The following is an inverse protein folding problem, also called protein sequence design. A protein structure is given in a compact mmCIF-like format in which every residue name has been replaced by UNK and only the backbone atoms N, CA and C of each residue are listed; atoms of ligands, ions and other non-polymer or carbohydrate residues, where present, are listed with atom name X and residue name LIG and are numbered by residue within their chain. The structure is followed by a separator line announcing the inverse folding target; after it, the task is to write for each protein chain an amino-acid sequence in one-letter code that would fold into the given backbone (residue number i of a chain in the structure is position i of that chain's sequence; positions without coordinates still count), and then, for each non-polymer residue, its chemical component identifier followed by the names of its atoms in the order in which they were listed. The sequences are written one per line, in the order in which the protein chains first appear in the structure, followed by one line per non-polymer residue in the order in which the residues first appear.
data_IF_419996888553
#
_entry.id   IF_419996888553
#
_cell.length_a   1.000
_cell.length_b   1.000
_cell.length_c   1.000
_cell.angle_alpha   90.00
_cell.angle_beta   90.00
_cell.angle_gamma   90.00
#
_symmetry.space_group_name_H-M   'P 1'
#
loop_
_entity.id
_entity.type
_entity.pdbx_description
1 polymer ?
#
# COMPACT_ATOMS: atom_id res chain seq x y z
N UNK A 1 13.23 12.89 5.53
CA UNK A 1 12.61 12.73 5.73
C UNK A 1 12.01 11.87 6.93
N UNK A 2 10.69 11.54 7.72
CA UNK A 2 10.24 11.16 8.83
C UNK A 2 10.34 9.84 9.14
N UNK A 3 10.50 9.30 9.59
CA UNK A 3 10.92 7.74 9.60
C UNK A 3 9.24 6.99 9.26
N UNK A 4 8.88 5.93 8.27
CA UNK A 4 7.73 5.73 7.73
C UNK A 4 6.84 5.50 9.09
N UNK A 5 7.18 4.46 9.94
CA UNK A 5 6.47 3.91 11.35
C UNK A 5 6.04 5.21 11.87
N UNK A 6 6.83 6.27 12.09
CA UNK A 6 5.98 7.54 12.80
C UNK A 6 5.09 8.16 11.53
N UNK A 7 5.01 8.24 10.64
CA UNK A 7 3.97 8.58 9.88
C UNK A 7 3.04 7.45 9.97
N UNK A 8 3.09 6.44 9.82
CA UNK A 8 2.12 5.40 9.69
C UNK A 8 1.20 5.30 11.62
N UNK A 9 2.20 5.73 12.59
CA UNK A 9 1.70 5.60 13.78
C UNK A 9 0.78 7.43 13.67
N UNK A 10 0.73 8.18 13.37
CA UNK A 10 0.68 9.65 13.57
C UNK A 10 -1.20 9.53 12.13
N UNK A 11 -0.66 8.88 11.15
CA UNK A 11 -1.86 8.79 9.88
C UNK A 11 -2.69 8.06 11.01
N UNK A 12 -2.55 6.82 11.35
CA UNK A 12 -3.45 5.70 12.11
C UNK A 12 -4.74 6.85 12.71
N UNK A 13 -3.98 7.59 13.56
CA UNK A 13 -5.01 8.49 14.35
C UNK A 13 -5.83 9.10 13.60
N UNK A 14 -5.19 10.18 13.11
CA UNK A 14 -6.08 10.86 12.11
C UNK A 14 -6.95 10.01 11.25
N UNK A 15 -6.88 8.98 10.96
CA UNK A 15 -7.56 8.17 9.99
C UNK A 15 -8.67 7.91 10.60
N UNK A 16 -8.71 7.20 11.99
CA UNK A 16 -9.58 6.75 13.24
C UNK A 16 -10.39 7.93 13.17
N UNK A 17 -9.93 9.04 13.79
CA UNK A 17 -11.00 10.37 13.58
C UNK A 17 -11.63 10.88 12.66
N UNK A 18 -11.35 10.12 11.42
CA UNK A 18 -12.12 10.27 10.44
C UNK A 18 -13.28 9.43 9.72
N UNK A 19 -12.90 8.04 9.87
CA UNK A 19 -13.67 7.20 9.54
C UNK A 19 -13.53 6.00 10.55
N UNK A 20 -13.35 5.77 11.73
CA UNK A 20 -13.89 4.97 12.39
C UNK A 20 -12.59 3.97 12.41
N UNK A 21 -12.94 2.78 13.30
CA UNK A 21 -12.42 1.70 12.90
C UNK A 21 -12.69 1.76 11.23
N UNK A 22 -11.16 1.19 10.62
CA UNK A 22 -10.65 0.59 9.39
C UNK A 22 -9.32 -0.59 9.21
N UNK A 23 -9.18 -0.40 8.27
CA UNK A 23 -7.53 -1.56 8.35
C UNK A 23 -7.13 -0.86 7.21
N UNK A 24 -5.65 -0.38 7.29
CA UNK A 24 -4.82 0.27 6.07
C UNK A 24 -4.37 -0.19 5.39
N UNK A 25 -4.08 -0.26 3.77
CA UNK A 25 -3.17 -1.23 3.12
C UNK A 25 -1.61 -0.89 3.35
N UNK A 26 -1.02 -1.81 2.81
CA UNK A 26 0.83 -1.15 2.85
C UNK A 26 0.58 0.34 1.71
N UNK A 27 1.51 0.70 2.05
CA UNK A 27 1.50 2.69 1.62
C UNK A 27 1.77 2.00 -0.27
N UNK A 28 2.01 3.08 -1.06
CA UNK A 28 2.13 2.60 -2.66
C UNK A 28 2.30 4.15 -2.29
N UNK A 29 4.17 4.80 -2.53
CA UNK A 29 4.71 5.77 -3.84
C UNK A 29 4.13 6.68 -4.60
N UNK A 30 4.02 7.91 -4.68
CA UNK A 30 3.19 8.39 -5.58
C UNK A 30 4.14 10.00 -6.01
N UNK A 31 4.35 10.59 -6.96
CA UNK A 31 3.97 12.12 -7.23
C UNK A 31 3.28 12.82 -7.35
N UNK A 32 2.93 13.68 -7.00
CA UNK A 32 1.90 14.32 -7.30
C UNK A 32 2.34 15.60 -7.12
N UNK A 33 2.07 16.45 -8.26
CA UNK A 33 2.71 17.71 -8.25
C UNK A 33 4.05 18.38 -8.04
N UNK A 34 4.95 17.21 -8.33
CA UNK A 34 6.58 17.29 -8.11
C UNK A 34 6.68 17.11 -6.23
N UNK A 35 5.35 16.55 -5.49
CA UNK A 35 5.83 16.62 -4.20
C UNK A 35 5.33 14.46 -3.98
N UNK A 36 6.28 14.06 -3.45
CA UNK A 36 6.71 13.07 -2.80
C UNK A 36 5.27 12.43 -1.93
N UNK A 37 4.52 11.37 -2.28
CA UNK A 37 3.35 11.14 -1.30
C UNK A 37 3.30 9.91 -1.43
N UNK A 38 2.72 9.74 0.13
CA UNK A 38 2.41 7.47 -0.08
C UNK A 38 0.79 7.78 -0.14
N UNK A 39 0.32 6.77 -0.79
CA UNK A 39 -0.88 6.28 -0.85
C UNK A 39 -1.42 5.16 -0.03
N UNK A 40 -2.58 5.04 0.70
CA UNK A 40 -3.09 4.03 1.30
C UNK A 40 -4.26 3.91 1.04
N UNK A 41 -4.94 2.36 1.28
CA UNK A 41 -6.42 2.24 0.55
C UNK A 41 -6.94 1.99 2.67
N UNK A 42 -7.92 2.37 2.47
CA UNK A 42 -9.19 1.95 3.76
C UNK A 42 -10.04 0.85 3.41
N UNK A 43 -10.01 -0.10 4.37
CA UNK A 43 -10.62 -1.15 4.24
C UNK A 43 -11.85 -1.00 5.68
N UNK A 44 -12.91 -1.60 5.45
CA UNK A 44 -13.99 -1.80 6.49
C UNK A 44 -13.07 -3.02 7.51
N UNK A 45 -13.31 -2.39 8.79
CA UNK A 45 -12.49 -3.59 10.15
C UNK A 45 -13.70 -4.48 10.25
N UNK A 46 -13.44 -5.85 9.58
CA UNK A 46 -14.09 -6.99 9.64
C UNK A 46 -13.29 -7.86 9.40
N UNK A 47 -13.48 -9.15 10.63
CA UNK A 47 -12.63 -10.33 10.71
C UNK A 47 -12.88 -11.22 9.41
N UNK A 48 -13.78 -10.98 8.80
CA UNK A 48 -14.11 -11.56 7.55
C UNK A 48 -13.29 -11.74 6.16
N UNK A 49 -12.15 -12.59 6.35
CA UNK A 49 -11.67 -12.75 4.71
C UNK A 49 -12.29 -12.68 3.51
N UNK A 50 -13.21 -12.38 3.17
CA UNK A 50 -13.84 -12.33 2.17
C UNK A 50 -14.82 -10.89 2.54
N UNK A 51 -14.24 -9.62 1.83
CA UNK A 51 -15.61 -8.19 2.13
C UNK A 51 -14.99 -8.00 0.65
N UNK A 52 -15.54 -6.43 0.68
CA UNK A 52 -15.92 -5.35 -0.51
C UNK A 52 -13.68 -4.75 -0.55
N UNK A 53 -13.86 -4.26 -1.47
CA UNK A 53 -12.99 -3.55 -2.13
C UNK A 53 -12.59 -2.36 -1.03
N UNK A 54 -11.62 -1.46 -1.72
CA UNK A 54 -11.20 -0.05 -0.55
C UNK A 54 -12.22 0.56 -0.64
N UNK A 55 -12.78 1.10 0.15
CA UNK A 55 -13.83 2.75 0.24
C UNK A 55 -13.40 3.69 0.26
N UNK A 56 -11.91 3.66 0.47
CA UNK A 56 -11.26 5.34 0.13
C UNK A 56 -9.78 4.72 0.10
N UNK A 57 -9.40 6.15 -0.18
CA UNK A 57 -7.90 6.38 -0.30
C UNK A 57 -7.54 7.16 0.48
N UNK A 58 -6.55 6.90 1.23
CA UNK A 58 -5.50 8.29 1.74
C UNK A 58 -4.86 8.82 1.40
N UNK A 59 -3.99 10.24 0.94
CA UNK A 59 -2.64 10.50 0.34
C UNK A 59 -2.41 11.36 1.59
N UNK A 60 -0.59 10.98 1.71
CA UNK A 60 -0.40 11.43 2.78
C UNK A 60 1.37 12.20 2.04
N UNK A 61 2.05 13.55 2.07
CA UNK A 61 3.46 13.87 2.31
C UNK A 61 4.48 12.68 2.94
N UNK A 62 5.18 12.30 1.95
CA UNK A 62 5.87 11.55 2.50
C UNK A 62 6.97 12.25 3.45
N UNK A 63 7.42 13.31 3.67
CA UNK A 63 8.10 14.31 4.50
C UNK A 63 7.85 14.24 5.71
N UNK A 64 6.61 14.55 5.98
CA UNK A 64 6.19 14.53 7.65
C UNK A 64 4.92 13.77 8.06
N UNK A 65 4.34 13.33 7.07
CA UNK A 65 3.18 12.46 7.03
C UNK A 65 1.80 13.63 7.61
N UNK A 66 2.12 14.26 6.48
CA UNK A 66 0.35 15.39 6.61
C UNK A 66 -0.44 15.21 5.61
N UNK A 67 -1.56 14.42 6.04
CA UNK A 67 -2.53 14.18 4.68
C UNK A 67 -2.98 15.23 4.00
N UNK A 68 -3.27 14.96 3.25
CA UNK A 68 -3.43 15.85 1.48
C UNK A 68 -4.71 15.87 0.99
N UNK A 69 -4.81 14.37 1.08
CA UNK A 69 -6.23 14.16 0.11
C UNK A 69 -6.59 12.89 1.48
N UNK A 70 -8.15 12.65 1.47
CA UNK A 70 -9.31 11.51 1.74
C UNK A 70 -10.01 11.48 0.28
N UNK A 71 -10.03 10.43 -0.43
CA UNK A 71 -11.12 10.17 -1.37
C UNK A 71 -11.78 8.74 -0.67
N UNK A 72 -13.59 9.04 -1.09
CA UNK A 72 -14.07 8.34 -0.74
C UNK A 72 -14.81 7.62 -1.75
N UNK A 73 -14.64 5.73 -2.13
CA UNK A 73 -15.20 5.14 -3.57
C UNK A 73 -16.19 5.58 -4.11
N UNK A 74 -17.36 5.79 -3.53
CA UNK A 74 -18.61 6.09 -3.23
C UNK A 74 -19.07 7.36 -3.66
N UNK A 75 -18.04 8.74 -3.95
CA UNK A 75 -17.90 9.79 -4.44
C UNK A 75 -16.87 9.96 -6.04
N UNK A 76 -15.72 9.14 -5.95
CA UNK A 76 -14.82 9.30 -6.77
C UNK A 76 -14.05 7.92 -6.62
N UNK A 77 -14.62 7.35 -8.17
CA UNK A 77 -13.88 5.96 -7.95
C UNK A 77 -12.63 5.80 -9.12
N UNK A 78 -11.57 5.26 -8.02
CA UNK A 78 -10.61 5.44 -7.69
C UNK A 78 -10.12 4.17 -7.89
N UNK A 79 -10.86 3.03 -8.39
CA UNK A 79 -10.39 1.75 -8.87
C UNK A 79 -11.91 1.22 -9.94
N UNK A 80 -11.43 1.15 -11.20
CA UNK A 80 -12.87 0.98 -11.66
C UNK A 80 -14.28 0.01 -11.47
N UNK A 81 -15.00 0.59 -11.20
CA UNK A 81 -16.07 0.00 -10.84
C UNK A 81 -16.81 -1.07 -11.92
N UNK A 82 -16.80 -0.75 -12.80
CA UNK A 82 -16.90 -1.34 -14.26
C UNK A 82 -16.06 -2.85 -14.15
N UNK A 83 -14.58 -3.08 -13.52
CA UNK A 83 -13.98 -4.08 -13.18
C UNK A 83 -13.75 -4.64 -12.17
N UNK A 84 -14.09 -3.65 -11.39
CA UNK A 84 -14.32 -4.01 -10.11
C UNK A 84 -15.60 -3.79 -8.72
N UNK A 85 -16.84 -4.32 -9.29
CA UNK A 85 -18.11 -3.53 -8.46
C UNK A 85 -17.72 -3.68 -7.55
N UNK A 86 -18.67 -2.94 -6.29
CA UNK A 86 -18.87 -1.95 -4.79
C UNK A 86 -19.56 -3.70 -4.68
N UNK A 87 -20.04 -4.45 -4.82
CA UNK A 87 -20.78 -5.15 -4.60
C UNK A 87 -19.81 -6.87 -4.43
N UNK A 88 -18.76 -6.82 -5.43
CA UNK A 88 -18.06 -7.86 -5.17
C UNK A 88 -17.10 -8.11 -4.25
N UNK A 89 -16.97 -8.92 -3.37
CA UNK A 89 -16.43 -9.89 -2.73
C UNK A 89 -15.17 -10.26 -3.07
N UNK A 90 -14.04 -10.07 -2.45
CA UNK A 90 -12.48 -10.24 -2.67
C UNK A 90 -11.77 -10.73 -1.77
N UNK A 91 -11.26 -12.03 -1.52
CA UNK A 91 -10.96 -13.23 -0.31
C UNK A 91 -9.20 -12.40 -0.07
N UNK A 92 -9.26 -11.80 1.11
CA UNK A 92 -8.22 -11.19 1.61
C UNK A 92 -7.49 -11.65 2.84
N UNK A 93 -7.80 -13.09 2.46
CA UNK A 93 -7.04 -14.39 3.27
C UNK A 93 -5.74 -14.77 2.79
N UNK A 94 -4.69 -14.63 3.91
CA UNK A 94 -3.49 -15.45 3.54
C UNK A 94 -3.46 -16.34 2.05
N UNK A 95 -2.91 -16.00 0.82
CA UNK A 95 -3.05 -17.47 0.36
C UNK A 95 -2.60 -18.89 0.77
N UNK A 96 -3.75 -19.63 0.01
CA UNK A 96 -3.85 -21.10 0.76
C UNK A 96 -3.06 -21.87 0.36
N UNK A 97 -2.19 -21.58 -0.51
CA UNK A 97 -0.61 -22.10 -0.49
C UNK A 97 0.58 -22.18 0.30
N UNK A 98 0.41 -21.07 0.84
CA UNK A 98 1.32 -20.87 2.08
C UNK A 98 1.31 -20.94 3.44
N UNK A 99 0.91 -22.11 4.51
CA UNK A 99 0.72 -22.54 5.29
C UNK A 99 1.51 -21.38 6.66
N UNK A 100 1.57 -20.34 6.38
CA UNK A 100 2.45 -19.87 7.54
C UNK A 100 1.73 -19.42 8.58
N UNK A 101 2.96 -19.92 10.07
CA UNK A 101 1.82 -19.49 10.97
C UNK A 101 1.43 -17.69 11.43
N UNK A 102 0.86 -17.36 12.22
CA UNK A 102 0.92 -16.09 12.50
C UNK A 102 2.46 -15.37 12.99
N UNK A 103 2.95 -15.91 13.68
CA UNK A 103 4.39 -15.68 13.82
C UNK A 103 5.21 -15.17 12.47
N UNK A 104 5.30 -15.83 11.59
CA UNK A 104 6.38 -15.61 10.33
C UNK A 104 5.35 -14.88 9.51
N UNK A 105 4.03 -14.58 9.41
CA UNK A 105 3.28 -13.71 8.90
C UNK A 105 3.72 -12.14 9.18
N UNK A 106 3.95 -12.37 10.42
CA UNK A 106 4.55 -11.16 11.58
C UNK A 106 5.73 -10.63 10.70
N UNK A 107 6.30 -11.92 11.22
CA UNK A 107 7.84 -11.50 10.72
C UNK A 107 8.01 -10.80 9.11
N UNK A 108 7.72 -11.37 8.38
CA UNK A 108 7.21 -10.70 6.89
C UNK A 108 6.97 -9.42 6.62
N UNK A 109 5.66 -9.52 6.96
CA UNK A 109 5.18 -8.02 7.29
C UNK A 109 6.06 -6.90 8.22
N UNK A 110 6.78 -7.65 9.21
CA UNK A 110 8.42 -6.31 9.55
C UNK A 110 9.52 -6.04 8.48
N UNK A 111 9.43 -7.38 8.22
CA UNK A 111 10.73 -6.99 6.93
C UNK A 111 10.06 -6.48 5.66
N UNK A 112 9.26 -6.65 5.37
CA UNK A 112 8.38 -5.98 4.19
C UNK A 112 8.33 -4.12 4.47
N UNK A 113 7.89 -3.87 5.77
CA UNK A 113 7.85 -1.95 6.57
C UNK A 113 9.53 -1.94 6.66
N UNK A 114 10.67 -2.38 6.64
CA UNK A 114 11.79 -2.59 6.98
C UNK A 114 12.50 -2.16 5.46
N UNK A 115 11.98 -3.10 4.58
CA UNK A 115 12.69 -3.02 3.07
C UNK A 115 12.23 -1.17 2.44
N UNK A 116 10.68 -1.14 2.71
CA UNK A 116 9.66 -0.12 2.29
C UNK A 116 10.62 0.71 2.85
N UNK A 117 11.17 1.11 3.85
CA UNK A 117 11.74 2.45 4.57
C UNK A 117 13.27 2.64 3.74
N UNK A 118 13.52 1.67 3.58
CA UNK A 118 14.65 1.92 2.39
C UNK A 118 14.40 2.58 1.32
N UNK A 119 13.29 1.95 0.94
CA UNK A 119 12.98 2.41 -0.89
C UNK A 119 13.04 4.03 -0.89
N UNK A 120 11.91 4.48 0.34
CA UNK A 120 11.56 5.49 0.32
C UNK A 120 12.35 6.32 0.16
N UNK A 121 13.98 6.49 0.37
CA UNK A 121 14.91 7.16 0.39
C UNK A 121 15.45 7.55 -0.90
N UNK A 122 15.42 6.34 -2.46
CA UNK A 122 15.45 6.95 -3.62
C UNK A 122 14.12 6.22 -4.43
N UNK A 123 13.24 6.16 -4.20
CA UNK A 123 12.09 6.31 -5.13
C UNK A 123 11.98 7.32 -5.67
N UNK A 124 11.60 7.21 -7.12
CA UNK A 124 11.40 8.20 -8.28
C UNK A 124 12.81 8.47 -8.35
N UNK A 125 14.18 8.09 -8.41
CA UNK A 125 15.21 8.33 -8.83
C UNK A 125 15.39 7.64 -9.89
N UNK A 126 15.89 8.12 -10.88
CA UNK A 126 16.15 7.71 -12.17
C UNK A 126 17.15 7.08 -12.50
N UNK A 127 18.09 6.72 -11.55
CA UNK A 127 19.15 5.08 -11.52
C UNK A 127 19.03 4.84 -10.50
N UNK A 128 19.16 3.65 -10.18
CA UNK A 128 19.95 2.66 -8.89
C UNK A 128 21.27 1.80 -9.04
N UNK A 129 21.53 2.33 -7.94
CA UNK A 129 22.73 1.24 -7.81
C UNK A 129 22.48 0.03 -7.45
N UNK A 130 23.53 -0.86 -7.79
CA UNK A 130 22.75 -2.84 -8.17
C UNK A 130 22.60 -3.01 -6.78
N UNK A 131 23.10 -2.51 -5.40
CA UNK A 131 22.74 -2.81 -4.25
C UNK A 131 20.87 -2.01 -3.84
N UNK A 132 20.98 -1.15 -4.50
CA UNK A 132 19.37 -0.45 -4.35
C UNK A 132 18.75 -1.44 -5.38
N UNK A 133 18.82 -2.03 -6.53
CA UNK A 133 17.97 -3.13 -7.39
C UNK A 133 18.00 -4.10 -6.72
N UNK A 134 18.74 -4.58 -5.99
CA UNK A 134 18.96 -6.05 -5.29
C UNK A 134 17.46 -5.42 -4.24
N UNK A 135 17.74 -4.52 -3.37
CA UNK A 135 16.72 -4.13 -2.57
C UNK A 135 15.65 -4.34 -2.93
N UNK A 136 14.64 -3.34 -3.87
CA UNK A 136 14.14 -3.33 -4.22
C UNK A 136 13.16 -4.85 -5.14
N UNK A 137 13.93 -5.56 -6.12
CA UNK A 137 13.63 -6.85 -6.04
C UNK A 137 13.10 -7.74 -4.92
N UNK A 138 13.98 -7.78 -4.27
CA UNK A 138 13.53 -8.26 -2.95
C UNK A 138 12.37 -7.87 -2.36
N UNK A 139 12.08 -6.74 -2.09
CA UNK A 139 11.06 -5.80 -1.71
C UNK A 139 9.62 -6.70 -2.45
N UNK A 140 9.78 -6.30 -3.67
CA UNK A 140 8.65 -6.58 -4.74
C UNK A 140 8.80 -8.28 -4.41
N UNK A 141 9.42 -9.00 -4.59
CA UNK A 141 9.32 -10.30 -4.51
C UNK A 141 8.42 -10.99 -3.27
N UNK A 142 8.88 -10.13 -2.04
CA UNK A 142 8.06 -10.78 -0.49
C UNK A 142 7.12 -9.76 -0.51
N UNK A 143 6.31 -8.15 -1.20
CA UNK A 143 5.18 -7.87 -1.19
C UNK A 143 3.97 -8.76 -2.22
N UNK A 144 5.03 -9.33 -3.08
CA UNK A 144 4.15 -10.36 -4.32
C UNK A 144 3.63 -11.54 -3.87
N UNK A 145 4.34 -11.77 -2.56
CA UNK A 145 3.72 -13.08 -1.66
C UNK A 145 3.00 -13.06 -0.56
N UNK A 146 3.19 -11.63 0.19
CA UNK A 146 2.70 -10.88 1.24
C UNK A 146 1.23 -11.17 1.07
N UNK A 147 0.56 -10.13 -0.40
CA UNK A 147 -0.38 -9.64 -0.94
C UNK A 147 -1.13 -10.11 -1.59
N UNK A 148 -2.60 -11.05 -0.94
CA UNK A 148 -3.23 -12.22 -1.87
C UNK A 148 -3.63 -11.36 -3.58
N UNK A 149 -3.16 -12.37 -4.21
CA UNK A 149 -3.19 -11.90 -5.98
C UNK A 149 -4.27 -11.30 -6.52
N UNK A 150 -5.92 -11.27 -5.86
CA UNK A 150 -6.93 -9.98 -6.11
C UNK A 150 -6.80 -8.91 -5.60
N UNK A 151 -5.94 -9.21 -4.73
CA UNK A 151 -5.64 -7.29 -4.29
C UNK A 151 -4.52 -6.63 -5.44
N UNK A 152 -3.47 -7.17 -6.12
CA UNK A 152 -2.67 -6.79 -6.96
C UNK A 152 -2.57 -5.69 -7.75
N UNK A 153 -4.06 -6.23 -8.14
CA UNK A 153 -4.76 -4.72 -9.12
C UNK A 153 -5.21 -3.45 -8.36
N UNK A 154 -5.55 -3.67 -7.47
CA UNK A 154 -5.80 -2.53 -6.63
C UNK A 154 -3.86 -1.47 -6.42
N UNK A 155 -3.46 -1.97 -5.97
CA UNK A 155 -1.81 -1.76 -5.74
C UNK A 155 -1.61 -1.27 -7.06
N UNK A 156 -1.68 -1.77 -8.03
CA UNK A 156 -1.23 -1.41 -9.30
C UNK A 156 -2.11 0.10 -9.77
N UNK A 157 -3.44 0.22 -9.80
CA UNK A 157 -4.15 1.22 -9.84
C UNK A 157 -3.97 2.31 -8.86
N UNK A 158 -3.32 2.56 -7.61
CA UNK A 158 -2.75 3.40 -6.70
C UNK A 158 -1.71 4.04 -7.33
N UNK A 159 -0.70 3.91 -8.16
CA UNK A 159 0.31 4.62 -8.86
C UNK A 159 1.36 3.80 -10.09
N UNK A 160 0.43 4.27 -11.12
CA UNK A 160 0.74 4.35 -12.18
C UNK A 160 1.95 4.34 -12.24
N UNK A 161 2.62 5.46 -12.09
CA UNK A 161 4.21 6.11 -12.17
C UNK A 161 4.76 5.49 -11.16
N UNK A 162 4.64 4.58 -9.71
CA UNK A 162 5.64 3.90 -8.83
C UNK A 162 5.40 2.54 -9.60
N UNK A 163 4.01 1.96 -10.22
CA UNK A 163 4.67 1.08 -10.95
C UNK A 163 4.94 0.89 -12.10
N UNK A 164 5.45 2.05 -13.03
CA UNK A 164 6.24 2.35 -14.16
C UNK A 164 7.51 2.42 -13.94
N UNK A 165 8.08 2.93 -12.66
CA UNK A 165 9.43 3.11 -12.54
C UNK A 165 10.21 1.45 -11.77
N UNK A 166 8.85 1.14 -10.89
CA UNK A 166 9.39 -0.35 -10.00
C UNK A 166 9.72 -1.25 -11.90
N UNK A 167 9.10 -1.47 -12.46
CA UNK A 167 9.18 -2.36 -13.56
C UNK A 167 10.64 -1.88 -14.48
N UNK A 168 11.13 -0.39 -14.40
CA UNK A 168 11.82 0.01 -14.88
C UNK A 168 13.48 -0.51 -14.79
N UNK A 169 13.28 -0.66 -13.12
CA UNK A 169 14.43 -0.79 -12.42
C UNK A 169 14.67 -2.24 -11.63
N UNK A 170 13.55 -3.44 -11.80
CA UNK A 170 13.46 -4.74 -11.19
C UNK A 170 13.42 -5.35 -12.31
#
# INVERSE_FOLDING_TARGET
MKKYYEILEKNKKVIADLCGNCSISFPVPDLVNSILVEKVFLYPSSPAEVRTRPFALVTSAMEDGTILKYENAYVFDFVPTQKYPFEEKINYGIPDGEKKSPGEHRLEMELLAKLYEEIRSFVFEESLTADQKELLTKYYVIFEKSVPVAQLPFYDGMSEKYKKWMVEHV
#
